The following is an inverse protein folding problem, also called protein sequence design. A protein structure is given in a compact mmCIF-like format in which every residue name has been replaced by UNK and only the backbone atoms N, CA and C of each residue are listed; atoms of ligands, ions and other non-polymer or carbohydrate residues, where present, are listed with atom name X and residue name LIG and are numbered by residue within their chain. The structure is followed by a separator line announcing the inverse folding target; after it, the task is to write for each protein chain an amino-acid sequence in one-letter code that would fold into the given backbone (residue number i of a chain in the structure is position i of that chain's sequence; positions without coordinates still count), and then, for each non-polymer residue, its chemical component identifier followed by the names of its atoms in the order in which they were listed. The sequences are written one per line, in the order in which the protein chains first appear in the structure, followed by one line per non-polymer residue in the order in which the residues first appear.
data_IF_211268029885
#
_entry.id   IF_211268029885
#
_cell.length_a   1.000
_cell.length_b   1.000
_cell.length_c   1.000
_cell.angle_alpha   90.00
_cell.angle_beta   90.00
_cell.angle_gamma   90.00
#
_symmetry.space_group_name_H-M   'P 1'
#
loop_
_entity.id
_entity.type
_entity.pdbx_description
1 polymer ?
#
# COMPACT_ATOMS: atom_id res chain seq x y z
N UNK A 1 15.09 -12.62 -5.30
CA UNK A 1 14.80 -11.79 -6.57
C UNK A 1 15.83 -12.21 -7.70
N UNK A 2 15.39 -12.10 -9.08
CA UNK A 2 16.32 -12.35 -10.12
C UNK A 2 16.18 -10.77 -10.62
N UNK A 3 17.49 -10.95 -11.35
CA UNK A 3 18.18 -9.35 -11.93
C UNK A 3 17.39 -9.20 -13.38
N UNK A 4 16.76 -11.15 -13.86
CA UNK A 4 15.86 -11.51 -15.34
C UNK A 4 14.77 -10.35 -15.18
N UNK A 5 14.15 -9.95 -15.93
CA UNK A 5 12.66 -9.42 -15.76
C UNK A 5 12.04 -10.47 -16.02
N UNK A 6 10.97 -10.69 -15.73
CA UNK A 6 9.43 -11.16 -16.05
C UNK A 6 9.23 -11.62 -17.43
N UNK A 7 9.18 -13.32 -17.85
CA UNK A 7 8.41 -13.70 -19.45
C UNK A 7 7.63 -13.41 -19.46
N UNK A 8 6.35 -13.25 -19.15
CA UNK A 8 5.25 -12.86 -18.96
C UNK A 8 4.57 -11.90 -18.00
N UNK A 9 3.75 -11.56 -18.19
CA UNK A 9 2.65 -10.44 -17.34
C UNK A 9 1.27 -10.47 -17.79
N UNK A 10 0.51 -11.29 -16.78
CA UNK A 10 -1.09 -10.86 -16.74
C UNK A 10 -1.33 -9.85 -16.10
N UNK A 11 -2.77 -9.13 -16.64
CA UNK A 11 -2.82 -8.15 -16.20
C UNK A 11 -4.01 -8.45 -14.95
N UNK A 12 -4.43 -7.94 -13.85
CA UNK A 12 -5.35 -8.29 -13.65
C UNK A 12 -6.10 -6.80 -12.80
N UNK A 13 -6.78 -6.38 -14.04
CA UNK A 13 -7.71 -5.27 -13.65
C UNK A 13 -9.18 -5.61 -14.99
N UNK A 14 -9.85 -4.49 -14.90
CA UNK A 14 -10.95 -4.61 -16.10
C UNK A 14 -11.00 -4.97 -17.49
N UNK A 15 -11.72 -5.72 -17.79
CA UNK A 15 -11.51 -6.54 -19.21
C UNK A 15 -11.96 -5.33 -20.13
N UNK A 16 -13.01 -4.46 -19.66
CA UNK A 16 -13.32 -3.33 -20.62
C UNK A 16 -13.42 -1.85 -19.81
N UNK A 17 -12.31 -0.92 -20.36
CA UNK A 17 -12.83 0.38 -19.98
C UNK A 17 -13.91 0.99 -19.17
N UNK A 18 -13.60 1.50 -17.46
CA UNK A 18 -15.30 1.65 -16.84
C UNK A 18 -15.07 3.31 -16.73
N UNK A 19 -15.55 4.11 -16.26
CA UNK A 19 -14.93 5.53 -15.60
C UNK A 19 -13.42 5.16 -14.62
N UNK A 20 -12.55 5.76 -15.59
CA UNK A 20 -11.28 5.61 -14.63
C UNK A 20 -10.39 4.88 -15.34
N UNK A 21 -10.81 3.93 -16.55
CA UNK A 21 -9.86 3.74 -17.14
C UNK A 21 -10.17 1.65 -16.77
N UNK A 22 -9.16 1.36 -16.80
CA UNK A 22 -8.65 -0.22 -16.84
C UNK A 22 -9.15 -0.67 -15.03
N UNK A 23 -9.10 0.38 -14.30
CA UNK A 23 -8.69 -0.16 -12.71
C UNK A 23 -10.24 -0.50 -11.88
N UNK A 24 -9.96 -1.46 -11.28
CA UNK A 24 -10.92 -1.83 -10.13
C UNK A 24 -11.54 -0.19 -9.14
N UNK A 25 -12.41 -0.49 -8.92
CA UNK A 25 -12.98 0.71 -7.66
C UNK A 25 -13.37 0.04 -6.33
N UNK A 26 -13.09 0.22 -5.40
CA UNK A 26 -13.35 -0.10 -3.99
C UNK A 26 -13.50 0.82 -3.21
N UNK A 27 -14.75 0.84 -2.36
CA UNK A 27 -14.96 1.71 -1.46
C UNK A 27 -16.85 1.96 -1.42
N UNK A 28 -16.96 3.12 -0.67
CA UNK A 28 -18.37 2.90 -0.45
C UNK A 28 -19.05 4.03 -1.62
N UNK A 29 -20.05 3.77 -2.00
CA UNK A 29 -20.82 2.64 -2.34
C UNK A 29 -20.34 1.29 -3.06
N UNK A 30 -19.22 1.58 -3.34
CA UNK A 30 -18.18 0.62 -4.54
C UNK A 30 -18.10 -0.87 -3.76
N UNK A 31 -17.78 -1.69 -4.02
CA UNK A 31 -17.43 -3.15 -3.00
C UNK A 31 -16.06 -2.73 -2.57
N UNK A 32 -16.24 -3.59 -1.01
CA UNK A 32 -14.74 -3.16 -0.57
C UNK A 32 -13.57 -4.63 -0.67
N UNK A 33 -13.67 -5.21 -1.83
CA UNK A 33 -12.87 -6.16 -2.75
C UNK A 33 -13.64 -6.09 -3.59
N UNK A 34 -11.94 -6.62 -4.77
CA UNK A 34 -12.22 -6.81 -6.10
C UNK A 34 -11.99 -7.88 -6.64
N UNK A 35 -12.51 -9.03 -7.78
CA UNK A 35 -11.67 -10.04 -8.41
C UNK A 35 -11.77 -10.39 -9.30
N UNK A 36 -10.68 -10.89 -10.02
CA UNK A 36 -10.14 -11.09 -11.62
C UNK A 36 -9.77 -12.62 -11.63
N UNK A 37 -10.53 -13.51 -12.33
CA UNK A 37 -10.46 -14.86 -12.81
C UNK A 37 -9.45 -14.60 -13.49
N UNK A 38 -7.94 -15.21 -13.65
CA UNK A 38 -7.11 -15.39 -14.53
C UNK A 38 -6.84 -16.96 -14.76
N UNK A 39 -6.90 -16.73 -16.44
CA UNK A 39 -6.35 -18.20 -17.10
C UNK A 39 -5.22 -18.11 -17.52
N UNK A 40 -4.76 -19.71 -18.32
CA UNK A 40 -3.46 -19.69 -18.67
C UNK A 40 -2.43 -19.08 -18.19
N UNK A 41 -2.23 -19.30 -17.20
CA UNK A 41 -0.84 -19.52 -15.91
C UNK A 41 -0.28 -20.40 -16.65
N UNK A 42 1.26 -20.64 -17.12
CA UNK A 42 2.06 -21.59 -17.78
C UNK A 42 2.44 -22.13 -16.58
N UNK A 43 2.32 -23.40 -16.62
CA UNK A 43 2.47 -24.55 -15.62
C UNK A 43 4.24 -24.75 -15.58
N UNK A 44 4.98 -24.12 -16.18
CA UNK A 44 5.99 -23.98 -15.83
C UNK A 44 6.74 -22.73 -15.24
N UNK A 45 6.19 -22.52 -14.64
CA UNK A 45 6.53 -20.78 -14.16
C UNK A 45 7.34 -21.22 -12.67
N UNK A 46 8.74 -20.98 -12.74
CA UNK A 46 9.31 -21.06 -11.02
C UNK A 46 9.15 -19.64 -10.42
N UNK A 47 9.05 -19.19 -10.74
CA UNK A 47 8.91 -18.26 -9.66
C UNK A 47 7.75 -16.98 -10.35
N UNK A 48 6.92 -16.14 -8.85
CA UNK A 48 5.45 -15.20 -9.54
C UNK A 48 6.04 -14.35 -8.21
N UNK A 49 5.40 -12.66 -8.98
CA UNK A 49 5.36 -11.77 -8.27
C UNK A 49 4.07 -11.29 -8.59
N UNK A 50 3.39 -10.94 -7.73
CA UNK A 50 2.08 -9.79 -7.70
C UNK A 50 2.30 -8.44 -7.48
N UNK A 51 2.27 -7.27 -8.84
CA UNK A 51 3.06 -5.79 -8.42
C UNK A 51 1.21 -5.39 -8.23
N UNK A 52 1.45 -4.87 -7.29
CA UNK A 52 -0.36 -3.98 -6.98
C UNK A 52 -0.11 -2.66 -7.45
N UNK A 53 -0.86 -2.00 -7.86
CA UNK A 53 -1.14 -0.45 -7.63
C UNK A 53 -2.08 0.24 -7.35
N UNK A 54 -2.05 1.01 -6.57
CA UNK A 54 -3.52 1.63 -6.14
C UNK A 54 -2.89 2.99 -6.13
N UNK A 55 -4.18 3.91 -6.38
CA UNK A 55 -4.37 5.23 -5.87
C UNK A 55 -5.94 5.54 -5.57
N UNK A 56 -6.05 6.46 -4.49
CA UNK A 56 -6.83 6.82 -3.76
C UNK A 56 -7.20 8.06 -4.04
N UNK A 57 -8.87 8.20 -3.87
CA UNK A 57 -9.32 9.46 -4.65
C UNK A 57 -10.99 9.83 -3.43
N UNK A 58 -11.51 11.00 -3.86
CA UNK A 58 -12.34 11.77 -3.19
C UNK A 58 -12.57 11.81 -1.77
N UNK A 59 -12.92 10.87 -0.70
CA UNK A 59 -13.38 11.10 0.49
C UNK A 59 -12.21 10.31 1.21
N UNK A 60 -11.21 9.55 0.58
CA UNK A 60 -10.33 8.99 0.83
C UNK A 60 -8.88 9.65 0.29
N UNK A 61 -9.09 10.40 -0.40
CA UNK A 61 -7.83 11.29 -1.06
C UNK A 61 -7.15 12.08 -0.08
N UNK A 62 -7.58 12.00 1.30
CA UNK A 62 -6.53 12.18 2.52
C UNK A 62 -6.84 11.50 3.59
N UNK A 63 -7.05 9.78 3.25
CA UNK A 63 -6.93 8.62 4.34
C UNK A 63 -6.06 8.77 5.26
N UNK A 64 -4.84 9.50 5.42
CA UNK A 64 -4.11 9.00 6.39
C UNK A 64 -4.63 10.35 7.42
N UNK A 65 -5.43 10.96 7.31
CA UNK A 65 -6.08 12.43 8.23
C UNK A 65 -7.20 11.98 8.73
N UNK A 66 -7.76 10.58 8.44
CA UNK A 66 -9.17 10.44 8.69
C UNK A 66 -9.57 10.48 10.28
N UNK A 67 -10.59 10.54 11.10
CA UNK A 67 -10.99 10.62 12.21
C UNK A 67 -11.23 9.30 12.28
N UNK A 68 -11.60 8.44 13.69
CA UNK A 68 -12.48 7.36 14.31
C UNK A 68 -13.97 7.58 13.94
N UNK A 69 -14.82 6.94 13.84
CA UNK A 69 -15.54 6.45 13.32
C UNK A 69 -16.69 7.31 14.71
N UNK A 70 -16.79 7.10 15.51
CA UNK A 70 -17.17 7.68 16.90
C UNK A 70 -17.16 8.93 16.64
N UNK A 71 -15.95 9.87 16.40
CA UNK A 71 -16.20 11.34 16.33
C UNK A 71 -16.19 11.62 15.33
N UNK A 72 -16.26 11.09 13.36
CA UNK A 72 -17.35 11.22 12.54
C UNK A 72 -18.13 11.48 12.69
N UNK A 73 -19.54 10.51 13.36
CA UNK A 73 -20.47 10.42 13.19
C UNK A 73 -21.41 11.26 14.38
N UNK A 74 -20.20 11.65 15.43
CA UNK A 74 -20.74 12.71 16.93
C UNK A 74 -21.05 14.16 15.78
N UNK A 75 -19.97 14.88 14.95
CA UNK A 75 -19.58 15.81 14.32
C UNK A 75 -20.37 15.74 12.81
N UNK A 76 -21.14 14.68 12.11
CA UNK A 76 -21.80 15.15 11.08
C UNK A 76 -20.65 14.79 9.86
N UNK A 77 -19.36 14.51 10.06
CA UNK A 77 -18.68 14.22 8.82
C UNK A 77 -18.67 13.26 8.37
N UNK A 78 -18.16 13.29 6.79
CA UNK A 78 -18.55 12.43 5.70
C UNK A 78 -17.26 11.50 5.63
N UNK A 79 -16.30 11.78 6.17
CA UNK A 79 -14.89 11.07 6.26
C UNK A 79 -14.76 10.52 7.67
N UNK A 80 -14.61 9.18 7.59
CA UNK A 80 -13.60 8.26 9.17
C UNK A 80 -12.91 7.40 8.55
N UNK A 81 -13.50 6.20 9.47
CA UNK A 81 -13.01 5.18 9.02
C UNK A 81 -11.30 4.69 9.61
N UNK A 82 -10.80 6.02 10.65
CA UNK A 82 -9.39 6.21 10.98
C UNK A 82 -8.29 6.38 9.72
N UNK A 83 -7.66 6.54 10.29
CA UNK A 83 -6.17 6.84 9.21
C UNK A 83 -5.34 5.73 8.94
N UNK A 84 -6.17 4.31 9.11
CA UNK A 84 -5.44 2.98 8.96
C UNK A 84 -6.09 2.57 7.17
N UNK A 85 -4.56 2.21 6.34
CA UNK A 85 -5.51 1.51 5.40
C UNK A 85 -5.20 0.17 4.92
N UNK A 86 -5.10 -1.01 4.54
CA UNK A 86 -4.18 -2.17 4.37
C UNK A 86 -4.80 -2.64 2.87
N UNK A 87 -4.45 -2.85 2.21
CA UNK A 87 -4.26 -3.95 0.71
C UNK A 87 -3.84 -4.89 0.76
N UNK A 88 -4.80 -6.01 0.70
CA UNK A 88 -4.70 -6.96 0.88
C UNK A 88 -4.88 -7.96 -0.28
N UNK A 89 -3.84 -9.01 -0.62
CA UNK A 89 -4.30 -9.80 -1.60
C UNK A 89 -4.40 -11.32 -1.28
N UNK A 90 -5.73 -12.01 -2.09
CA UNK A 90 -5.66 -13.17 -2.06
C UNK A 90 -5.79 -13.84 -3.47
N UNK A 91 -5.41 -15.34 -3.66
CA UNK A 91 -5.66 -16.17 -4.50
C UNK A 91 -6.62 -17.04 -4.18
N UNK A 92 -7.69 -17.32 -4.76
CA UNK A 92 -9.03 -18.66 -4.15
C UNK A 92 -9.27 -18.25 -2.54
N UNK A 93 -9.40 -17.20 -2.32
CA UNK A 93 -9.57 -16.89 -1.05
C UNK A 93 -8.89 -16.96 -0.11
N UNK A 94 -7.17 -17.96 -0.63
CA UNK A 94 -6.27 -17.48 0.23
C UNK A 94 -5.62 -16.16 0.70
N UNK A 95 -4.90 -15.64 1.60
CA UNK A 95 -3.98 -14.60 1.48
C UNK A 95 -3.11 -15.07 1.39
N UNK A 96 -2.43 -13.71 0.42
CA UNK A 96 -1.13 -14.51 -0.42
C UNK A 96 -0.10 -12.97 -0.06
N UNK A 97 -0.75 -12.17 0.83
CA UNK A 97 0.09 -11.30 1.84
C UNK A 97 -0.63 -10.04 1.63
N UNK A 98 -0.39 -8.97 2.19
CA UNK A 98 -0.74 -7.38 2.00
C UNK A 98 0.52 -5.88 1.89
N UNK A 99 -0.02 -4.99 1.71
CA UNK A 99 1.16 -3.64 1.69
C UNK A 99 0.04 -2.54 2.47
N UNK A 100 0.69 -1.88 2.84
CA UNK A 100 0.63 -0.71 3.35
C UNK A 100 0.69 0.57 2.60
N UNK A 101 -0.03 1.39 2.33
CA UNK A 101 0.34 2.33 0.89
C UNK A 101 0.93 3.35 1.44
N UNK A 102 1.71 3.64 0.57
CA UNK A 102 2.53 5.26 1.04
C UNK A 102 1.69 6.11 0.98
N UNK A 103 1.26 7.42 1.81
CA UNK A 103 0.02 8.75 1.56
C UNK A 103 0.65 9.14 1.05
N UNK A 104 0.26 9.38 -0.25
CA UNK A 104 0.33 10.22 -1.48
C UNK A 104 0.25 11.82 -0.74
N UNK A 105 0.35 12.79 -1.09
CA UNK A 105 -0.03 14.05 -0.70
C UNK A 105 -0.52 14.49 -2.53
N UNK A 106 -1.83 14.66 -2.79
CA UNK A 106 -1.89 15.38 -4.18
C UNK A 106 -1.45 16.84 -3.88
N UNK A 107 -1.62 17.66 -5.16
CA UNK A 107 -0.90 18.74 -5.41
C UNK A 107 -2.02 20.06 -4.84
N UNK A 108 -3.45 19.78 -4.81
CA UNK A 108 -4.13 20.42 -4.09
C UNK A 108 -4.62 20.34 -2.75
N UNK A 109 -3.84 19.53 -1.78
CA UNK A 109 -4.62 19.15 -0.68
C UNK A 109 -4.13 19.81 0.07
N UNK A 110 -4.10 20.04 1.69
CA UNK A 110 -4.37 21.22 2.89
C UNK A 110 -4.30 22.25 2.28
N UNK A 111 -3.19 22.81 1.48
CA UNK A 111 -2.76 24.37 1.20
C UNK A 111 -2.01 24.57 -0.50
N UNK A 112 -2.96 24.80 -1.20
CA UNK A 112 -2.19 24.44 -2.45
C UNK A 112 -1.16 25.20 -3.04
N UNK A 113 -0.84 26.22 -2.15
CA UNK A 113 0.11 27.15 -2.57
C UNK A 113 1.83 26.46 -1.96
N UNK A 114 1.61 25.45 -1.44
CA UNK A 114 2.37 24.83 -0.63
C UNK A 114 3.45 23.78 -1.74
N UNK A 115 2.60 23.53 -2.73
CA UNK A 115 3.36 22.68 -3.73
C UNK A 115 3.09 23.28 -4.95
N UNK A 116 3.77 24.76 -4.96
CA UNK A 116 4.39 25.62 -6.43
C UNK A 116 5.19 25.72 -5.77
N UNK A 117 6.48 25.59 -6.56
CA UNK A 117 6.34 24.82 -7.71
C UNK A 117 6.57 23.42 -7.60
N UNK A 118 7.02 23.51 -6.50
CA UNK A 118 7.12 21.31 -6.40
C UNK A 118 6.15 20.74 -5.80
N UNK A 119 5.99 19.46 -6.70
CA UNK A 119 5.00 18.75 -6.30
C UNK A 119 5.38 17.61 -5.65
N UNK A 120 4.40 17.38 -4.63
CA UNK A 120 4.87 16.03 -3.69
C UNK A 120 5.06 14.50 -3.63
N UNK A 121 5.84 14.07 -3.29
CA UNK A 121 6.40 12.50 -3.70
C UNK A 121 5.32 12.01 -3.95
N UNK A 122 5.51 11.26 -5.22
CA UNK A 122 4.42 10.00 -5.28
C UNK A 122 3.46 10.73 -6.16
N UNK A 123 3.17 12.21 -6.59
CA UNK A 123 2.24 12.71 -7.15
C UNK A 123 1.53 12.10 -8.45
N UNK A 124 3.23 12.18 -9.47
CA UNK A 124 2.91 11.85 -10.72
C UNK A 124 3.12 11.11 -10.90
N UNK A 125 4.28 9.79 -10.07
CA UNK A 125 4.29 7.86 -10.40
C UNK A 125 3.66 8.00 -8.94
N UNK A 126 2.48 7.10 -8.94
CA UNK A 126 2.41 6.12 -7.50
C UNK A 126 3.08 5.14 -7.30
N UNK A 127 3.71 4.92 -6.27
CA UNK A 127 4.01 3.90 -6.20
C UNK A 127 3.39 2.43 -6.13
N UNK A 128 4.31 1.13 -6.97
CA UNK A 128 3.44 -0.02 -6.95
C UNK A 128 4.55 -0.73 -5.78
N UNK A 129 3.74 -2.10 -5.49
CA UNK A 129 4.27 -2.78 -4.15
C UNK A 129 4.10 -4.63 -5.39
N UNK A 130 5.32 -5.06 -4.64
CA UNK A 130 5.52 -6.30 -5.00
C UNK A 130 5.14 -7.09 -3.77
N UNK A 131 4.67 -7.96 -4.28
CA UNK A 131 4.38 -9.16 -3.27
C UNK A 131 5.09 -10.69 -4.00
N UNK A 132 5.97 -11.22 -3.35
CA UNK A 132 6.38 -12.37 -3.88
C UNK A 132 5.92 -13.46 -3.67
N UNK A 133 4.89 -14.40 -4.38
CA UNK A 133 3.97 -15.03 -4.45
C UNK A 133 4.43 -16.77 -4.37
N UNK A 134 6.10 -16.54 -5.02
CA UNK A 134 5.89 -18.02 -5.48
C UNK A 134 5.93 -19.34 -4.25
N UNK A 135 5.75 -18.93 -3.37
CA UNK A 135 5.89 -20.07 -2.56
C UNK A 135 3.80 -20.67 -2.82
N UNK A 136 3.40 -19.84 -3.40
CA UNK A 136 1.66 -20.18 -3.69
C UNK A 136 1.70 -21.11 -5.42
N UNK A 137 3.09 -20.90 -5.87
CA UNK A 137 3.21 -21.70 -7.80
C UNK A 137 2.34 -23.28 -7.35
N UNK A 138 2.19 -24.02 -6.27
CA UNK A 138 1.61 -24.93 -5.93
C UNK A 138 0.08 -25.13 -6.31
N UNK A 139 -0.22 -24.01 -5.88
CA UNK A 139 -1.84 -23.53 -6.31
C UNK A 139 -1.75 -23.31 -8.06
N UNK A 140 -1.15 -22.49 -8.21
CA UNK A 140 -1.28 -21.47 -9.80
C UNK A 140 -1.20 -22.92 -10.99
N UNK A 141 -0.05 -23.72 -11.03
CA UNK A 141 0.51 -24.71 -11.30
C UNK A 141 -0.69 -25.78 -11.86
N UNK A 142 -1.65 -25.66 -11.31
CA UNK A 142 -2.83 -26.85 -11.77
C UNK A 142 -3.26 -27.23 -12.98
N UNK A 143 -3.35 -25.95 -13.79
CA UNK A 143 -3.88 -25.94 -15.21
C UNK A 143 -5.13 -25.04 -15.18
N UNK A 144 -5.80 -24.80 -14.27
CA UNK A 144 -6.87 -24.17 -13.97
C UNK A 144 -7.28 -22.60 -14.53
N UNK A 145 -8.21 -21.98 -13.60
CA UNK A 145 -7.67 -20.57 -14.19
C UNK A 145 -8.02 -20.21 -12.33
N UNK A 146 -7.74 -19.56 -11.50
CA UNK A 146 -7.84 -18.67 -10.25
C UNK A 146 -8.30 -17.29 -10.18
N UNK A 147 -9.25 -17.37 -8.90
CA UNK A 147 -9.46 -16.10 -8.84
C UNK A 147 -8.51 -14.91 -7.64
N UNK A 148 -7.83 -14.15 -8.26
CA UNK A 148 -6.80 -13.02 -7.55
C UNK A 148 -7.90 -12.19 -7.08
N UNK A 149 -7.76 -11.51 -5.70
CA UNK A 149 -8.52 -10.18 -5.52
C UNK A 149 -7.74 -9.80 -4.66
N UNK A 150 -8.77 -8.20 -4.29
CA UNK A 150 -7.87 -7.24 -3.80
C UNK A 150 -8.64 -6.52 -3.29
N UNK A 151 -8.08 -6.09 -2.16
CA UNK A 151 -9.67 -5.68 -0.68
C UNK A 151 -8.58 -4.52 -0.19
N UNK A 152 -9.22 -3.38 0.23
CA UNK A 152 -8.66 -1.98 0.91
C UNK A 152 -9.78 -2.34 2.18
N UNK A 153 -8.64 -2.01 3.31
CA UNK A 153 -9.41 -2.04 4.59
C UNK A 153 -9.65 -1.07 5.17
N UNK A 154 -11.22 -0.72 5.75
CA UNK A 154 -11.29 0.57 5.69
C UNK A 154 -11.53 1.87 4.74
N UNK A 155 -11.47 1.18 3.81
CA UNK A 155 -11.73 1.90 2.23
C UNK A 155 -13.22 3.21 2.93
N UNK A 156 -13.07 4.60 2.22
CA UNK A 156 -13.85 4.76 1.30
C UNK A 156 -13.99 5.31 0.26
N UNK A 157 -14.87 5.98 -0.41
CA UNK A 157 -14.65 6.41 -1.92
C UNK A 157 -13.57 7.54 -1.98
N UNK A 158 -12.66 7.10 -3.13
CA UNK A 158 -12.92 5.67 -3.77
C UNK A 158 -10.95 5.33 -4.05
N UNK A 159 -11.14 4.26 -4.03
CA UNK A 159 -9.57 3.34 -4.39
C UNK A 159 -9.66 2.78 -5.71
N UNK A 160 -9.05 3.06 -6.26
CA UNK A 160 -8.60 2.70 -7.92
C UNK A 160 -7.58 1.37 -7.73
N UNK A 161 -7.51 0.18 -7.93
CA UNK A 161 -6.94 -0.84 -7.71
C UNK A 161 -6.90 -1.44 -9.13
N UNK A 162 -5.30 -1.81 -9.60
CA UNK A 162 -5.20 -2.93 -10.25
C UNK A 162 -4.32 -3.86 -9.46
N UNK A 163 -3.21 -5.14 -10.70
CA UNK A 163 -2.30 -5.58 -10.03
C UNK A 163 -1.78 -6.23 -11.56
N UNK A 164 -0.51 -6.77 -11.86
CA UNK A 164 0.07 -7.28 -12.41
C UNK A 164 0.86 -8.64 -12.25
N UNK A 165 0.42 -10.06 -12.88
CA UNK A 165 0.83 -11.10 -12.18
C UNK A 165 1.86 -11.49 -12.84
N UNK A 166 3.43 -11.63 -12.71
CA UNK A 166 4.56 -11.27 -13.35
C UNK A 166 5.11 -12.83 -12.92
N UNK A 167 5.41 -13.39 -14.02
CA UNK A 167 6.16 -14.86 -13.88
C UNK A 167 7.32 -15.52 -15.02
N UNK A 168 7.93 -15.81 -14.37
CA UNK A 168 9.55 -16.49 -14.69
C UNK A 168 9.12 -18.01 -14.77
N UNK A 169 9.54 -18.17 -16.59
CA UNK A 169 8.70 -19.47 -16.74
C UNK A 169 10.61 -20.33 -17.25
N UNK A 170 10.44 -21.60 -16.79
CA UNK A 170 11.37 -22.29 -17.79
C UNK A 170 10.69 -23.05 -19.07
N UNK A 171 11.54 -22.36 -19.67
CA UNK A 171 11.30 -23.21 -20.80
C UNK A 171 12.14 -24.58 -21.12
N UNK A 172 12.92 -25.18 -20.35
CA UNK A 172 13.09 -26.44 -20.18
C UNK A 172 11.98 -27.93 -20.03
N UNK A 173 11.16 -26.95 -19.21
CA UNK A 173 9.68 -28.00 -19.21
C UNK A 173 8.51 -27.23 -19.86
N UNK A 174 7.86 -27.74 -19.43
CA UNK A 174 6.60 -27.82 -19.88
C UNK A 174 5.28 -27.58 -18.98
N UNK A 175 6.08 -28.44 -17.70
CA UNK A 175 5.23 -28.50 -16.62
C UNK A 175 6.39 -28.64 -15.27
N UNK A 176 6.43 -27.95 -14.32
CA UNK A 176 6.85 -28.14 -13.11
C UNK A 176 6.15 -28.22 -11.59
N UNK A 177 6.99 -29.10 -10.78
CA UNK A 177 6.45 -29.58 -9.48
C UNK A 177 6.63 -28.34 -8.48
N UNK A 178 5.66 -27.63 -8.11
CA UNK A 178 5.55 -26.65 -6.78
C UNK A 178 4.59 -27.13 -5.69
N UNK A 179 4.91 -26.63 -4.36
CA UNK A 179 4.35 -27.31 -3.50
C UNK A 179 4.05 -26.05 -2.39
N UNK A 180 3.21 -25.65 -1.81
CA UNK A 180 3.40 -25.05 -0.38
C UNK A 180 3.44 -25.82 1.08
N UNK A 181 4.37 -25.46 1.73
CA UNK A 181 5.08 -26.08 2.44
C UNK A 181 4.79 -25.09 3.92
N UNK A 182 4.61 -23.82 4.40
CA UNK A 182 4.53 -23.47 5.42
C UNK A 182 3.35 -22.06 5.14
N UNK A 183 2.23 -21.72 5.81
CA UNK A 183 1.45 -20.65 6.07
C UNK A 183 1.39 -20.27 7.16
N UNK A 184 1.88 -19.30 7.38
CA UNK A 184 1.41 -18.34 8.91
C UNK A 184 0.94 -16.95 8.68
N UNK A 185 -0.02 -16.80 8.93
CA UNK A 185 -0.63 -15.60 9.23
C UNK A 185 -1.76 -14.52 10.47
N UNK A 186 -0.96 -13.85 10.86
CA UNK A 186 -1.36 -13.36 12.06
C UNK A 186 -2.59 -12.00 11.34
N UNK A 187 -3.62 -12.29 12.15
CA UNK A 187 -4.50 -11.02 11.62
C UNK A 187 -3.63 -9.43 12.21
N UNK A 188 -4.35 -8.83 11.29
CA UNK A 188 -3.76 -7.48 11.56
C UNK A 188 -4.38 -6.97 13.07
N UNK A 189 -3.94 -6.30 13.81
CA UNK A 189 -4.48 -6.26 15.13
C UNK A 189 -4.37 -4.35 15.07
N UNK A 190 -5.47 -3.91 14.66
CA UNK A 190 -5.87 -2.78 15.36
C UNK A 190 -6.27 -2.15 16.78
N UNK A 191 -5.84 -0.72 16.99
CA UNK A 191 -6.11 -0.47 18.14
C UNK A 191 -6.21 0.84 18.03
N UNK A 192 -7.21 1.36 18.62
CA UNK A 192 -7.44 3.18 18.58
C UNK A 192 -7.97 3.24 20.15
N UNK A 193 -6.86 4.23 20.37
CA UNK A 193 -7.41 5.25 21.69
C UNK A 193 -7.60 6.26 21.33
N UNK A 194 -8.47 6.89 22.11
CA UNK A 194 -8.71 8.48 22.34
C UNK A 194 -9.82 9.18 23.21
N UNK A 195 -10.12 10.40 22.53
CA UNK A 195 -11.11 11.41 23.79
C UNK A 195 -11.31 12.46 22.88
N UNK A 196 -12.77 12.66 22.92
CA UNK A 196 -12.94 14.19 22.04
C UNK A 196 -14.12 14.94 22.81
N UNK A 197 -14.54 16.10 22.72
CA UNK A 197 -15.87 17.09 23.17
C UNK A 197 -15.80 18.28 22.26
N UNK A 198 -17.31 17.51 21.60
CA UNK A 198 -17.43 18.69 20.33
C UNK A 198 -16.45 18.12 19.40
N UNK A 199 -15.86 19.04 18.99
CA UNK A 199 -15.06 19.16 17.23
C UNK A 199 -13.59 19.34 17.92
N UNK A 200 -13.17 19.34 18.64
CA UNK A 200 -11.74 18.90 20.00
C UNK A 200 -11.86 17.33 20.29
N UNK A 201 -10.74 17.09 19.58
CA UNK A 201 -10.16 15.52 20.13
C UNK A 201 -8.77 15.18 20.17
N UNK A 202 -8.30 14.04 20.14
CA UNK A 202 -7.17 13.76 20.37
C UNK A 202 -7.42 11.57 20.50
N UNK A 203 -6.59 11.41 19.05
CA UNK A 203 -6.36 10.39 18.61
C UNK A 203 -4.93 9.28 18.66
N UNK A 204 -4.93 8.28 19.45
CA UNK A 204 -3.84 7.48 18.75
C UNK A 204 -4.11 5.95 18.17
N UNK A 205 -3.27 5.79 16.92
CA UNK A 205 -4.09 4.99 16.32
C UNK A 205 -2.72 4.20 16.04
N UNK A 206 -3.18 2.36 15.68
CA UNK A 206 -2.06 1.63 15.83
C UNK A 206 -2.82 0.62 14.96
N UNK A 207 -1.56 0.14 14.02
CA UNK A 207 -2.00 -1.58 13.58
C UNK A 207 -0.55 -2.73 13.58
N UNK A 208 -0.81 -3.36 13.43
CA UNK A 208 0.20 -4.52 13.30
C UNK A 208 0.10 -5.49 12.24
N UNK A 209 0.99 -6.43 11.53
CA UNK A 209 0.46 -7.22 10.75
C UNK A 209 1.85 -7.90 10.59
N UNK A 210 1.94 -9.67 10.79
CA UNK A 210 3.12 -10.21 10.30
C UNK A 210 2.19 -11.44 9.80
N UNK A 211 3.37 -12.13 8.38
CA UNK A 211 2.38 -13.23 7.88
C UNK A 211 4.17 -13.78 7.09
N UNK A 212 4.81 -14.84 7.20
CA UNK A 212 5.71 -15.90 6.54
C UNK A 212 4.98 -17.18 5.54
N UNK A 213 5.32 -17.40 4.49
CA UNK A 213 5.13 -18.20 3.54
C UNK A 213 6.67 -19.16 3.17
N UNK A 214 6.33 -20.79 3.15
CA UNK A 214 7.51 -21.51 2.45
C UNK A 214 6.91 -22.44 1.43
N UNK A 215 7.76 -22.21 0.25
CA UNK A 215 7.42 -23.66 -0.93
C UNK A 215 8.14 -23.86 -1.33
N UNK A 216 7.94 -25.01 -2.30
CA UNK A 216 8.83 -25.61 -3.14
C UNK A 216 8.73 -25.62 -4.20
N UNK A 217 10.02 -25.44 -5.56
CA UNK A 217 9.44 -25.76 -6.95
C UNK A 217 11.09 -26.36 -7.54
N UNK A 218 10.36 -27.14 -8.33
CA UNK A 218 11.18 -28.15 -9.02
C UNK A 218 11.32 -27.91 -10.14
N UNK A 219 12.66 -26.92 -10.44
CA UNK A 219 12.74 -26.83 -12.06
C UNK A 219 14.06 -27.39 -12.63
N UNK A 220 14.20 -26.90 -13.96
CA UNK A 220 16.00 -27.21 -14.45
C UNK A 220 16.87 -26.46 -13.53
N UNK A 221 16.64 -25.38 -12.67
CA UNK A 221 18.30 -24.88 -11.95
C UNK A 221 18.35 -25.79 -10.65
N UNK A 222 16.81 -27.04 -10.52
CA UNK A 222 17.22 -28.22 -9.07
C UNK A 222 15.79 -27.71 -8.41
N UNK A 223 15.82 -27.91 -7.09
CA UNK A 223 14.50 -28.07 -6.30
C UNK A 223 15.10 -26.64 -5.41
N UNK A 224 14.47 -25.97 -5.55
CA UNK A 224 13.98 -24.17 -4.76
C UNK A 224 13.54 -24.63 -3.39
N UNK A 225 13.69 -24.11 -2.41
CA UNK A 225 12.52 -23.52 -1.42
C UNK A 225 12.86 -22.04 -0.93
N UNK A 226 11.17 -21.15 -1.12
CA UNK A 226 11.53 -19.91 -1.12
C UNK A 226 10.61 -19.88 -0.06
N UNK A 227 11.14 -18.56 0.93
CA UNK A 227 10.91 -18.72 2.03
C UNK A 227 10.46 -16.95 1.76
N UNK A 228 9.36 -16.46 2.15
CA UNK A 228 8.89 -15.11 2.32
C UNK A 228 8.26 -14.54 3.87
N UNK A 229 9.14 -13.26 4.46
CA UNK A 229 8.28 -12.90 5.72
C UNK A 229 8.25 -11.51 5.27
N UNK A 230 7.10 -10.95 5.85
CA UNK A 230 7.00 -9.49 6.06
C UNK A 230 5.92 -9.01 7.40
N UNK A 231 7.27 -8.07 8.06
CA UNK A 231 6.44 -7.62 9.09
C UNK A 231 5.64 -6.22 8.72
N UNK A 232 4.77 -5.37 9.39
CA UNK A 232 3.95 -4.42 8.85
C UNK A 232 3.89 -3.56 10.30
N UNK A 233 4.09 -1.95 10.38
CA UNK A 233 3.60 -1.36 11.45
C UNK A 233 3.10 -0.53 10.76
N UNK A 234 2.07 0.08 12.09
CA UNK A 234 1.60 1.88 11.54
C UNK A 234 1.46 2.58 12.90
N UNK A 235 1.40 3.76 13.12
CA UNK A 235 1.25 4.52 14.12
C UNK A 235 0.77 5.77 13.61
N UNK A 236 -0.65 6.39 14.19
CA UNK A 236 -0.92 7.62 13.88
C UNK A 236 -1.29 8.50 14.99
N UNK A 237 -0.80 9.73 15.38
CA UNK A 237 -1.40 10.28 16.24
C UNK A 237 -2.34 11.76 15.55
N UNK A 238 -3.73 11.74 15.98
CA UNK A 238 -4.22 12.79 15.38
C UNK A 238 -5.20 13.72 16.32
N UNK A 239 -4.97 15.11 16.52
CA UNK A 239 -5.05 16.36 17.44
C UNK A 239 -6.13 17.22 16.50
N UNK A 240 -7.12 17.04 17.23
CA UNK A 240 -7.69 18.54 16.30
C UNK A 240 -8.39 19.78 17.63
N UNK A 241 -8.05 20.44 17.36
CA UNK A 241 -8.30 21.32 18.47
C UNK A 241 -8.79 23.30 17.97
N UNK A 242 -9.24 24.01 18.27
CA UNK A 242 -9.73 25.31 18.68
C UNK A 242 -11.58 25.01 17.51
N UNK A 243 -11.99 23.97 17.92
CA UNK A 243 -13.27 23.97 16.90
C UNK A 243 -13.21 23.33 15.63
N UNK A 244 -12.06 22.44 15.12
CA UNK A 244 -11.57 22.52 13.78
C UNK A 244 -10.14 23.52 13.66
N UNK A 245 -10.22 24.99 13.88
CA UNK A 245 -9.21 25.81 13.41
C UNK A 245 -7.45 25.03 13.71
N UNK A 246 -7.34 24.40 14.41
CA UNK A 246 -5.73 23.82 14.37
C UNK A 246 -6.35 21.74 14.47
N UNK A 247 -5.46 21.38 13.28
CA UNK A 247 -5.13 20.14 12.93
C UNK A 247 -4.08 20.04 12.63
N UNK A 248 -3.26 17.96 13.75
CA UNK A 248 -2.45 17.95 13.77
C UNK A 248 -2.21 16.39 13.45
N UNK A 249 -2.00 16.00 12.21
CA UNK A 249 -1.36 14.41 12.24
C UNK A 249 -0.18 14.13 11.77
N UNK A 250 0.30 12.94 12.06
CA UNK A 250 1.41 12.59 12.83
C UNK A 250 1.19 11.18 12.89
N UNK A 251 2.55 10.28 11.16
CA UNK A 251 1.82 8.85 11.00
C UNK A 251 3.48 8.60 10.75
N UNK A 252 3.17 7.37 10.90
CA UNK A 252 4.69 6.44 10.83
C UNK A 252 4.20 4.77 9.95
N UNK A 253 4.34 4.73 8.94
CA UNK A 253 4.32 3.35 8.17
C UNK A 253 5.25 2.74 7.48
N UNK A 254 5.59 1.54 8.52
CA UNK A 254 7.32 0.84 8.07
C UNK A 254 6.41 -0.60 8.00
N UNK A 255 7.73 -1.28 6.93
CA UNK A 255 7.41 -2.62 6.80
C UNK A 255 9.36 -2.98 6.25
N UNK A 256 9.09 -4.66 6.47
CA UNK A 256 10.66 -5.14 6.98
C UNK A 256 10.05 -6.63 5.84
N UNK A 257 10.86 -6.58 4.79
CA UNK A 257 9.82 -7.75 3.70
C UNK A 257 11.67 -8.74 3.80
N UNK A 258 11.31 -10.01 3.85
CA UNK A 258 12.48 -10.78 3.49
C UNK A 258 12.02 -12.02 2.50
N UNK A 259 12.49 -12.22 1.11
CA UNK A 259 12.61 -13.43 0.55
C UNK A 259 13.89 -14.10 0.59
N UNK A 260 13.66 -15.56 1.21
CA UNK A 260 14.87 -16.00 1.10
C UNK A 260 14.76 -17.44 -0.13
N UNK A 261 15.43 -17.21 -1.15
CA UNK A 261 15.60 -18.97 -1.98
C UNK A 261 16.66 -19.64 -2.22
N UNK A 262 16.43 -20.55 -1.39
CA UNK A 262 17.72 -21.47 -1.51
C UNK A 262 17.88 -22.69 -2.05
N UNK A 263 18.29 -23.50 -2.81
CA UNK A 263 18.62 -24.94 -3.87
C UNK A 263 19.39 -25.66 -2.88
N UNK A 264 18.94 -27.05 -3.76
CA UNK A 264 19.49 -28.10 -2.83
C UNK A 264 20.88 -28.40 -2.84
N UNK A 265 21.78 -27.36 -3.63
CA UNK A 265 22.97 -26.85 -3.58
C UNK A 265 23.81 -26.14 -2.15
N UNK A 266 22.55 -25.41 -1.44
CA UNK A 266 22.84 -24.76 -0.49
C UNK A 266 23.36 -23.06 -0.83
N UNK A 267 23.01 -23.17 -2.61
CA UNK A 267 22.92 -21.76 -2.66
C UNK A 267 21.82 -20.98 -2.53
N UNK A 268 21.81 -19.51 -1.87
CA UNK A 268 20.94 -18.96 -1.19
C UNK A 268 20.90 -17.79 -1.87
N UNK A 269 19.54 -17.39 -1.93
CA UNK A 269 19.75 -15.56 -2.35
C UNK A 269 18.87 -15.07 -1.29
N UNK A 270 19.46 -13.70 -1.02
CA UNK A 270 18.22 -12.78 -0.13
C UNK A 270 18.23 -11.71 -0.92
N UNK A 271 17.02 -11.44 -0.39
CA UNK A 271 16.60 -9.78 -0.59
C UNK A 271 15.60 -9.40 0.50
N UNK A 272 16.29 -7.89 0.99
CA UNK A 272 15.75 -7.76 1.96
C UNK A 272 15.26 -6.40 1.38
N UNK A 273 13.84 -5.71 1.81
CA UNK A 273 13.52 -4.24 1.47
C UNK A 273 12.62 -3.89 3.09
N UNK A 274 13.34 -2.83 3.66
CA UNK A 274 12.53 -2.04 4.42
C UNK A 274 12.09 -0.72 3.91
N UNK A 275 11.05 -0.29 4.44
CA UNK A 275 10.01 0.85 3.96
C UNK A 275 9.97 1.45 5.41
N UNK A 276 10.22 3.22 4.95
CA UNK A 276 9.47 4.00 6.23
C UNK A 276 9.34 5.15 6.01
N UNK A 277 7.47 5.43 5.75
CA UNK A 277 6.83 6.50 5.16
C UNK A 277 6.23 7.47 6.67
N UNK A 278 7.86 8.34 7.00
CA UNK A 278 6.68 9.06 8.02
C UNK A 278 6.35 10.24 6.89
N UNK A 279 4.97 10.85 7.66
CA UNK A 279 4.53 12.14 7.57
C UNK A 279 3.91 13.29 8.41
N UNK A 280 3.94 13.96 8.67
CA UNK A 280 3.35 15.10 9.65
C UNK A 280 2.97 16.13 8.73
N UNK A 281 1.35 16.50 9.02
CA UNK A 281 1.05 17.88 8.63
C UNK A 281 0.36 17.96 9.83
N UNK A 282 0.28 19.72 9.65
CA UNK A 282 -0.17 20.79 10.60
C UNK A 282 -0.71 21.95 9.98
N UNK A 283 -1.98 21.94 10.34
CA UNK A 283 -3.02 23.24 9.88
C UNK A 283 -3.34 24.13 10.84
N UNK A 284 -2.97 25.52 10.36
CA UNK A 284 -4.15 26.12 11.52
C UNK A 284 -5.15 26.85 10.86
N UNK A 285 -6.44 27.26 11.13
CA UNK A 285 -7.10 27.94 10.40
C UNK A 285 -7.48 29.01 11.47
N UNK A 286 -7.32 30.47 10.50
CA UNK A 286 -7.69 31.69 11.73
C UNK A 286 -8.72 32.66 11.11
N UNK A 287 -10.00 32.78 11.91
CA UNK A 287 -11.06 33.60 11.54
C UNK A 287 -10.48 34.71 11.68
N UNK A 288 -10.85 35.64 10.40
CA UNK A 288 -10.57 37.51 10.83
C UNK A 288 -11.88 37.73 10.76
N UNK A 289 -12.15 39.09 10.61
CA UNK A 289 -13.37 39.87 10.45
C UNK A 289 -13.63 39.62 9.03
N UNK A 290 -15.04 39.35 8.89
CA UNK A 290 -15.73 39.28 7.70
C UNK A 290 -15.93 38.10 7.03
N UNK A 291 -15.48 36.99 7.77
CA UNK A 291 -15.72 35.72 7.06
C UNK A 291 -14.51 35.45 6.26
N UNK A 292 -13.33 36.30 6.31
CA UNK A 292 -12.25 35.88 5.68
C UNK A 292 -11.38 34.87 6.80
N UNK A 293 -10.38 33.77 5.85
CA UNK A 293 -9.61 33.06 6.76
C UNK A 293 -8.37 32.82 6.34
N UNK A 294 -7.45 32.87 7.22
CA UNK A 294 -6.34 32.19 7.28
C UNK A 294 -6.11 30.79 7.35
N UNK A 295 -5.56 30.35 6.10
CA UNK A 295 -5.28 28.92 6.11
C UNK A 295 -3.64 28.44 6.35
N UNK A 296 -3.05 28.01 6.74
CA UNK A 296 -1.73 28.27 7.41
C UNK A 296 -1.24 26.45 7.51
N UNK A 297 -0.66 25.94 6.63
CA UNK A 297 -0.51 24.46 6.91
C UNK A 297 1.35 24.21 6.62
N UNK A 298 1.99 23.39 7.54
CA UNK A 298 3.14 22.77 7.57
C UNK A 298 2.66 21.53 7.06
N UNK A 299 3.79 20.74 6.35
CA UNK A 299 3.58 20.01 6.01
C UNK A 299 5.40 19.19 5.99
N UNK A 300 5.60 17.66 6.29
CA UNK A 300 7.08 17.35 6.40
C UNK A 300 6.70 15.53 6.07
N UNK A 301 6.88 14.71 4.65
CA UNK A 301 6.54 13.45 4.53
C UNK A 301 8.38 13.00 3.90
N UNK A 302 8.40 11.70 4.02
CA UNK A 302 9.52 11.25 3.29
C UNK A 302 8.62 9.78 2.78
N UNK A 303 9.46 8.91 1.59
CA UNK A 303 9.88 7.86 0.98
C UNK A 303 10.98 7.16 1.24
N UNK A 304 11.37 6.64 2.40
CA UNK A 304 12.25 5.72 2.29
C UNK A 304 12.47 4.50 2.52
N UNK A 305 13.02 3.98 1.20
CA UNK A 305 13.56 2.46 1.18
C UNK A 305 14.92 1.57 1.26
N UNK A 306 15.38 0.40 2.01
CA UNK A 306 16.45 0.24 1.43
C UNK A 306 16.35 -0.59 1.13
N UNK A 307 16.97 -1.54 0.71
CA UNK A 307 17.07 -2.80 -0.45
C UNK A 307 18.40 -3.28 -0.62
N UNK A 308 18.49 -4.49 -0.43
CA UNK A 308 19.38 -5.79 -0.27
C UNK A 308 19.64 -6.94 -0.79
N UNK A 309 20.04 -7.35 -1.80
CA UNK A 309 19.81 -8.19 -2.46
C UNK A 309 21.30 -9.38 -2.66
N UNK A 310 21.23 -10.09 -2.16
CA UNK A 310 22.53 -11.15 -1.89
C UNK A 310 22.24 -12.46 -2.59
N UNK A 311 22.88 -12.25 -3.77
CA UNK A 311 23.10 -13.39 -4.49
C UNK A 311 24.10 -14.18 -4.32
N UNK A 312 24.20 -15.74 -4.96
CA UNK A 312 26.09 -16.48 -4.83
C UNK A 312 27.63 -16.09 -5.53
N UNK A 313 26.91 -14.62 -6.51
CA UNK A 313 27.47 -14.31 -7.60
C UNK A 313 27.85 -12.72 -7.30
N UNK A 314 27.48 -12.05 -6.30
CA UNK A 314 27.49 -10.78 -5.91
C UNK A 314 26.30 -10.18 -5.37
N UNK A 315 26.33 -8.78 -4.95
CA UNK A 315 25.77 -8.30 -4.10
C UNK A 315 25.42 -6.84 -4.88
N UNK A 316 23.74 -6.39 -4.53
CA UNK A 316 23.08 -5.13 -4.72
C UNK A 316 22.87 -4.65 -3.73
N UNK A 317 22.62 -3.41 -3.00
CA UNK A 317 22.31 -2.64 -2.57
C UNK A 317 21.61 -1.37 -3.15
N UNK A 318 20.50 -0.84 -2.42
CA UNK A 318 19.90 0.80 -3.17
C UNK A 318 19.22 1.09 -1.61
N UNK A 319 19.50 2.32 -1.48
CA UNK A 319 18.75 2.82 -0.76
C UNK A 319 18.59 4.48 -1.05
N UNK A 320 17.28 4.06 -0.52
CA UNK A 320 16.11 6.28 -1.50
C UNK A 320 15.71 6.49 0.47
N UNK A 321 16.17 7.95 0.02
CA UNK A 321 15.78 8.76 0.78
C UNK A 321 15.20 10.08 0.23
N UNK A 322 13.90 9.94 0.10
CA UNK A 322 13.37 11.33 -0.85
C UNK A 322 12.28 11.76 0.14
N UNK A 323 12.45 12.91 0.81
CA UNK A 323 12.04 13.73 1.73
C UNK A 323 11.83 14.97 1.22
N UNK A 324 10.69 15.69 1.95
CA UNK A 324 9.77 16.94 1.35
C UNK A 324 9.59 17.41 2.59
N UNK A 325 9.34 19.08 2.41
CA UNK A 325 8.59 19.60 3.36
C UNK A 325 8.25 20.76 2.66
N UNK A 326 7.00 21.36 2.75
CA UNK A 326 6.28 22.14 2.52
C UNK A 326 5.38 23.12 3.31
N UNK A 327 5.56 24.07 3.23
CA UNK A 327 4.63 25.22 4.13
C UNK A 327 3.96 26.48 3.20
N UNK A 328 2.75 26.81 3.65
CA UNK A 328 1.77 27.47 3.06
C UNK A 328 1.07 28.72 3.97
N UNK A 329 1.01 29.80 3.67
CA UNK A 329 -0.32 30.51 3.84
C UNK A 329 -1.14 30.95 2.95
N UNK A 330 -2.43 30.72 3.33
CA UNK A 330 -3.56 31.35 2.08
C UNK A 330 -4.64 32.12 2.55
N UNK A 331 -4.93 33.09 2.11
CA UNK A 331 -6.34 33.53 2.17
C UNK A 331 -7.81 33.19 1.65
N UNK A 332 -8.55 32.83 2.57
CA UNK A 332 -9.89 32.15 1.95
C UNK A 332 -10.40 33.44 2.54
N UNK A 333 -11.82 34.11 0.95
CA UNK A 333 -12.84 34.80 1.44
C UNK A 333 -13.74 34.58 0.88
N UNK A 334 -15.22 35.25 0.48
CA UNK A 334 -16.56 34.75 -0.09
C UNK A 334 -16.14 34.83 -0.86
N UNK A 335 -14.93 35.03 -2.44
CA UNK A 335 -14.83 34.95 -3.31
C UNK A 335 -14.05 33.90 -4.07
N UNK A 336 -13.34 33.31 -2.82
CA UNK A 336 -12.56 31.90 -2.59
C UNK A 336 -11.44 32.15 -2.51
N UNK A 337 -9.99 31.55 -3.03
CA UNK A 337 -8.58 32.09 -2.42
C UNK A 337 -7.75 33.17 -3.09
N UNK A 338 -7.41 34.00 -2.28
CA UNK A 338 -7.00 34.44 -3.07
C UNK A 338 -5.37 34.96 -2.74
#
# INVERSE_FOLDING_TARGET
PTLAPPHLVKPIALDSPAEGGLWFRIGDPDPTAVSKRVSGIPRNAYRAVLEICASFHGDDESWFTNPPNEYAVANNLTFGNGPFREIAASIDGTFVGSVWPYPVIYAGAFNPLAWRPVLPIGTTVVPSFDLDITPFLGTLLDGSAHDFSIAVANALSSWLVNANLLLWIDPAYTSIAASLKAYNVSAYTPSSSGEFKGLNGQFDISASRSYSFSGTVEYSGGTVVTCVSSSLAFKSKLTLADDYGYQTAALEISSDTKVVASDDKAMTTTYVKTTNFPLVITCTQVIIVDNNTWLTCDLAHSFDTDEVAIFPRGNFARKLNNAQSASGTLKIDNDGII
#
